data_IF_162524023276
#
_entry.id   IF_162524023276
#
_cell.length_a   1.000
_cell.length_b   1.000
_cell.length_c   1.000
_cell.angle_alpha   90.00
_cell.angle_beta   90.00
_cell.angle_gamma   90.00
#
_symmetry.space_group_name_H-M   'P 1'
#
loop_
_entity.id
_entity.type
_entity.pdbx_description
1 polymer ?
#
# COMPACT_ATOMS: atom_id res chain seq x y z
N UNK A 1 62.88 -17.05 52.83
CA UNK A 1 61.85 -17.48 52.03
C UNK A 1 61.45 -16.72 50.67
N UNK A 2 61.71 -17.29 49.34
CA UNK A 2 61.33 -16.60 47.94
C UNK A 2 59.99 -16.79 47.98
N UNK A 3 59.43 -15.68 47.71
CA UNK A 3 58.15 -16.58 46.90
C UNK A 3 58.10 -15.89 45.51
N UNK A 4 57.80 -17.11 45.00
CA UNK A 4 57.56 -16.92 43.50
C UNK A 4 56.04 -17.06 42.98
N UNK A 5 56.18 -15.45 41.94
CA UNK A 5 55.08 -15.13 41.21
C UNK A 5 54.97 -15.83 40.02
N UNK A 6 53.86 -16.54 39.83
CA UNK A 6 53.68 -17.62 38.48
C UNK A 6 53.06 -16.29 37.12
N UNK A 7 54.19 -16.36 36.15
CA UNK A 7 53.58 -15.42 35.03
C UNK A 7 52.47 -15.87 34.38
N UNK A 8 51.37 -14.73 34.00
CA UNK A 8 50.23 -14.79 32.82
C UNK A 8 50.50 -14.76 31.44
N UNK A 9 50.56 -15.99 30.64
CA UNK A 9 50.41 -15.72 29.77
C UNK A 9 49.55 -15.73 28.96
N UNK A 10 49.62 -14.45 28.07
CA UNK A 10 48.29 -13.68 27.64
C UNK A 10 48.41 -14.63 25.84
N UNK A 11 47.86 -15.49 25.30
CA UNK A 11 47.69 -15.96 24.66
C UNK A 11 46.61 -14.99 23.62
N UNK A 12 47.09 -13.90 22.34
CA UNK A 12 46.90 -13.42 21.60
C UNK A 12 45.97 -14.56 20.32
N UNK A 13 44.50 -14.65 20.80
CA UNK A 13 43.90 -15.20 19.29
C UNK A 13 43.44 -14.12 18.32
N UNK A 14 44.47 -13.94 16.86
CA UNK A 14 44.33 -13.46 15.86
C UNK A 14 42.76 -13.61 15.47
N UNK A 15 41.46 -12.78 15.11
CA UNK A 15 40.42 -13.69 14.59
C UNK A 15 41.16 -12.95 13.02
N UNK A 16 41.27 -13.47 12.26
CA UNK A 16 41.35 -13.87 10.52
C UNK A 16 39.50 -13.26 10.74
N UNK A 17 39.40 -12.66 10.12
CA UNK A 17 37.99 -11.86 9.26
C UNK A 17 38.60 -12.17 7.87
N UNK A 18 37.98 -13.29 7.42
CA UNK A 18 37.75 -13.27 6.23
C UNK A 18 36.71 -12.68 5.32
N UNK A 19 37.22 -11.58 4.87
CA UNK A 19 37.01 -10.53 4.26
C UNK A 19 36.52 -11.12 2.46
N UNK A 20 35.26 -11.54 2.11
CA UNK A 20 34.89 -12.45 1.14
C UNK A 20 34.24 -10.90 0.37
N UNK A 21 35.10 -11.19 -1.03
CA UNK A 21 34.77 -10.20 -2.00
C UNK A 21 32.99 -10.31 -2.18
N UNK A 22 32.53 -9.16 -1.51
CA UNK A 22 30.84 -8.96 -2.50
C UNK A 22 30.99 -8.85 -3.75
N UNK A 23 31.07 -10.16 -4.79
CA UNK A 23 30.70 -10.20 -5.86
C UNK A 23 29.45 -9.30 -6.06
N UNK A 24 29.47 -7.85 -6.49
CA UNK A 24 28.24 -6.79 -7.04
C UNK A 24 27.91 -7.89 -8.13
N UNK A 25 26.49 -8.77 -8.27
CA UNK A 25 25.79 -9.05 -8.89
C UNK A 25 25.74 -7.85 -9.97
N UNK A 26 25.82 -8.41 -11.37
CA UNK A 26 25.49 -7.36 -12.36
C UNK A 26 24.22 -7.32 -12.37
N UNK A 27 23.55 -5.50 -12.56
CA UNK A 27 22.52 -4.94 -12.27
C UNK A 27 21.39 -5.79 -13.81
N UNK A 28 20.48 -6.40 -13.30
CA UNK A 28 20.24 -7.32 -14.42
C UNK A 28 19.39 -5.94 -15.58
N UNK A 29 19.43 -6.79 -16.76
CA UNK A 29 19.23 -6.80 -18.04
C UNK A 29 17.94 -6.63 -18.15
N UNK A 30 17.19 -4.66 -18.74
CA UNK A 30 16.10 -4.27 -18.76
C UNK A 30 15.56 -4.92 -20.03
N UNK A 31 14.24 -5.30 -20.29
CA UNK A 31 14.12 -5.30 -21.34
C UNK A 31 13.22 -3.74 -22.26
N UNK A 32 13.67 -4.03 -23.64
CA UNK A 32 13.68 -2.89 -24.46
C UNK A 32 12.54 -1.94 -24.10
N UNK A 33 11.56 -2.54 -24.02
CA UNK A 33 9.77 -2.02 -23.34
C UNK A 33 9.67 -1.91 -22.59
N UNK A 34 10.83 -2.15 -21.15
CA UNK A 34 10.31 -2.27 -20.22
C UNK A 34 8.95 -2.81 -19.57
N UNK A 35 8.57 -4.07 -20.39
CA UNK A 35 7.73 -4.81 -20.14
C UNK A 35 6.49 -4.21 -20.08
N UNK A 36 6.53 -3.36 -21.19
CA UNK A 36 5.09 -2.70 -21.39
C UNK A 36 4.91 -1.14 -20.67
N UNK A 37 5.50 -0.47 -19.82
CA UNK A 37 5.36 0.23 -18.67
C UNK A 37 6.66 1.06 -19.30
N UNK A 38 6.38 2.92 -19.14
CA UNK A 38 7.06 3.51 -19.45
C UNK A 38 7.65 4.48 -17.93
N UNK A 39 8.76 4.50 -18.04
CA UNK A 39 9.67 5.39 -16.84
C UNK A 39 10.32 6.20 -17.20
N UNK A 40 10.81 7.46 -16.46
CA UNK A 40 11.25 8.69 -16.02
C UNK A 40 13.19 8.16 -17.00
N UNK A 41 13.88 9.24 -17.36
CA UNK A 41 15.01 8.94 -18.01
C UNK A 41 16.03 8.72 -17.26
N UNK A 42 16.86 7.30 -17.63
CA UNK A 42 17.67 6.59 -16.78
C UNK A 42 17.14 5.59 -16.18
N UNK A 43 15.77 5.13 -15.55
CA UNK A 43 15.25 4.28 -15.28
C UNK A 43 14.97 2.99 -16.42
N UNK A 44 15.01 2.30 -15.95
CA UNK A 44 14.55 0.98 -17.06
C UNK A 44 13.94 -0.28 -15.91
N UNK A 45 13.09 -1.07 -16.63
CA UNK A 45 12.48 -2.47 -16.25
C UNK A 45 12.91 -3.35 -16.79
N UNK A 46 12.58 -4.91 -16.19
CA UNK A 46 12.40 -5.90 -16.72
C UNK A 46 10.99 -6.56 -15.60
N UNK A 47 10.17 -7.86 -17.09
CA UNK A 47 9.53 -8.55 -15.99
C UNK A 47 9.83 -9.71 -14.97
N UNK A 48 9.55 -9.51 -13.97
CA UNK A 48 10.57 -10.28 -12.77
C UNK A 48 9.54 -11.61 -12.81
N UNK A 49 8.38 -11.18 -12.67
CA UNK A 49 7.54 -12.66 -13.09
C UNK A 49 6.51 -12.27 -13.61
N UNK A 50 5.42 -13.35 -14.20
CA UNK A 50 3.78 -12.93 -14.75
C UNK A 50 3.27 -14.37 -14.68
N UNK A 51 1.97 -14.23 -15.19
CA UNK A 51 0.78 -15.13 -14.57
C UNK A 51 0.63 -15.47 -12.99
N UNK A 52 1.03 -14.63 -12.63
CA UNK A 52 0.80 -14.90 -10.94
C UNK A 52 -0.76 -14.80 -10.49
N UNK A 53 -2.03 -14.45 -11.47
CA UNK A 53 -2.87 -13.85 -10.90
C UNK A 53 -3.03 -12.77 -10.25
N UNK A 54 -4.39 -11.94 -9.52
CA UNK A 54 -4.56 -11.15 -9.45
C UNK A 54 -3.79 -10.68 -7.86
N UNK A 55 -2.05 -10.26 -8.35
CA UNK A 55 -1.22 -10.19 -7.28
C UNK A 55 -1.50 -8.38 -6.74
N UNK A 56 -1.50 -8.51 -5.62
CA UNK A 56 -1.77 -7.37 -4.42
C UNK A 56 -0.26 -6.51 -4.12
N UNK A 57 0.02 -6.39 -2.41
CA UNK A 57 0.71 -6.05 -1.95
C UNK A 57 2.20 -7.13 -2.16
N UNK A 58 3.14 -6.71 -1.88
CA UNK A 58 4.39 -7.37 -2.41
C UNK A 58 5.33 -7.04 -1.15
N UNK A 59 6.23 -7.65 -0.90
CA UNK A 59 7.25 -7.42 -0.11
C UNK A 59 8.71 -8.46 -0.45
N UNK A 60 9.98 -7.77 -0.18
CA UNK A 60 11.13 -8.08 -0.53
C UNK A 60 11.56 -8.44 0.95
N UNK A 61 12.16 -9.91 1.25
CA UNK A 61 13.32 -10.13 1.94
C UNK A 61 14.72 -9.77 2.20
N UNK A 62 15.35 -9.33 3.22
CA UNK A 62 16.68 -9.09 2.94
C UNK A 62 17.98 -9.62 2.23
N UNK A 63 17.21 -10.99 1.66
CA UNK A 63 18.06 -12.02 0.40
C UNK A 63 17.70 -12.19 -0.14
N UNK A 64 16.83 -11.35 -0.96
CA UNK A 64 16.07 -10.93 -2.30
C UNK A 64 15.35 -11.88 -2.49
N UNK A 65 14.44 -13.16 -1.70
CA UNK A 65 13.14 -13.19 -2.23
C UNK A 65 12.39 -12.43 -1.76
N UNK A 66 10.80 -12.28 -3.09
CA UNK A 66 9.81 -11.81 -3.32
C UNK A 66 8.98 -12.42 -2.68
N UNK A 67 7.97 -11.77 -1.73
CA UNK A 67 6.45 -12.61 -1.56
C UNK A 67 5.68 -11.67 -1.80
N UNK A 68 4.64 -12.47 -2.72
CA UNK A 68 3.44 -11.43 -3.34
C UNK A 68 1.87 -11.95 -2.88
N UNK A 69 1.28 -10.77 -1.88
CA UNK A 69 -0.06 -11.44 -1.85
C UNK A 69 -1.09 -11.43 -2.85
N UNK A 70 -1.78 -12.54 -3.15
CA UNK A 70 -2.57 -13.00 -4.11
C UNK A 70 -3.95 -13.31 -3.60
N UNK A 71 -4.62 -12.02 -3.94
CA UNK A 71 -6.40 -11.87 -3.74
C UNK A 71 -7.01 -13.64 -4.13
N UNK A 72 -8.06 -13.81 -3.43
CA UNK A 72 -9.23 -14.94 -3.84
C UNK A 72 -10.00 -14.06 -4.92
N UNK A 73 -10.00 -14.40 -6.23
CA UNK A 73 -10.96 -14.51 -7.03
C UNK A 73 -12.20 -15.41 -7.61
N UNK A 74 -13.22 -15.77 -7.83
CA UNK A 74 -13.78 -17.13 -8.54
C UNK A 74 -12.86 -18.03 -9.00
N UNK A 75 -12.27 -19.19 -8.45
CA UNK A 75 -11.53 -19.82 -8.98
C UNK A 75 -9.94 -19.95 -9.16
N UNK A 76 -9.32 -18.82 -8.87
CA UNK A 76 -8.43 -18.66 -8.51
C UNK A 76 -7.26 -19.09 -7.55
N UNK A 77 -5.77 -19.10 -7.73
CA UNK A 77 -4.99 -18.79 -6.62
C UNK A 77 -5.28 -18.25 -5.54
N UNK A 78 -5.14 -18.56 -4.28
CA UNK A 78 -5.14 -17.97 -3.38
C UNK A 78 -4.28 -18.03 -2.38
N UNK A 79 -3.36 -17.15 -1.58
CA UNK A 79 -2.55 -17.40 -0.59
C UNK A 79 -1.14 -16.17 -0.79
N UNK A 80 -0.08 -16.75 -0.81
CA UNK A 80 1.20 -15.87 -1.15
C UNK A 80 1.85 -16.77 -2.01
N UNK A 81 2.49 -16.18 -2.95
CA UNK A 81 3.50 -16.60 -3.92
C UNK A 81 5.11 -16.25 -3.51
N UNK A 82 6.10 -16.80 -3.20
CA UNK A 82 7.32 -16.55 -2.76
C UNK A 82 8.09 -17.12 -3.78
N UNK A 83 8.92 -16.39 -4.27
CA UNK A 83 9.48 -16.15 -5.24
C UNK A 83 10.96 -15.74 -5.29
N UNK A 84 11.66 -16.72 -5.78
CA UNK A 84 13.32 -16.42 -5.63
C UNK A 84 14.01 -16.11 -7.24
N UNK A 85 15.05 -15.48 -7.20
CA UNK A 85 15.91 -15.47 -8.73
C UNK A 85 17.24 -16.20 -8.18
N UNK A 86 17.41 -17.51 -8.55
CA UNK A 86 18.73 -18.60 -8.51
C UNK A 86 19.76 -17.95 -8.67
N UNK A 87 19.43 -17.11 -10.35
CA UNK A 87 20.95 -17.46 -11.00
C UNK A 87 20.86 -16.07 -11.04
N UNK A 88 20.74 -15.11 -10.52
CA UNK A 88 20.76 -13.81 -10.30
C UNK A 88 20.64 -12.90 -11.55
N UNK A 89 19.84 -12.80 -12.87
CA UNK A 89 19.07 -12.49 -14.03
C UNK A 89 17.86 -11.55 -13.88
N UNK A 90 17.82 -11.46 -12.93
CA UNK A 90 16.60 -10.28 -12.10
C UNK A 90 15.49 -10.98 -12.34
N UNK A 91 15.04 -11.97 -12.52
CA UNK A 91 13.60 -12.99 -12.81
C UNK A 91 13.69 -14.12 -12.01
N UNK A 92 12.46 -14.71 -11.46
CA UNK A 92 12.43 -15.22 -10.48
C UNK A 92 11.99 -16.77 -11.03
N UNK A 93 13.34 -17.30 -10.98
CA UNK A 93 12.65 -18.97 -11.53
C UNK A 93 12.53 -20.21 -10.42
N UNK A 94 12.43 -19.44 -9.21
CA UNK A 94 11.65 -20.21 -8.40
C UNK A 94 10.27 -19.83 -7.53
N UNK A 95 9.69 -20.69 -7.57
CA UNK A 95 8.01 -19.42 -7.14
C UNK A 95 7.19 -20.83 -6.20
N UNK A 96 6.78 -20.76 -5.44
CA UNK A 96 5.68 -21.67 -4.36
C UNK A 96 4.99 -21.03 -3.57
N UNK A 97 4.22 -21.87 -3.06
CA UNK A 97 2.53 -21.30 -2.75
C UNK A 97 2.91 -21.31 -1.39
N UNK A 98 2.12 -20.35 -0.07
CA UNK A 98 1.95 -20.36 0.81
C UNK A 98 0.43 -20.29 0.94
N UNK A 99 -0.08 -21.21 1.77
CA UNK A 99 -1.37 -21.25 2.15
C UNK A 99 -2.15 -21.10 1.28
N UNK A 100 -3.47 -20.83 1.40
CA UNK A 100 -4.68 -21.20 0.76
C UNK A 100 -5.68 -20.06 0.67
N UNK A 101 -5.54 -18.97 1.86
CA UNK A 101 -6.44 -17.67 1.74
C UNK A 101 -5.70 -16.51 1.56
N UNK A 102 -6.88 -16.13 0.49
CA UNK A 102 -6.39 -14.61 -0.35
C UNK A 102 -5.93 -13.84 0.54
N UNK A 103 -5.53 -12.56 0.60
CA UNK A 103 -5.46 -11.43 1.37
C UNK A 103 -4.50 -9.98 0.29
N UNK A 104 -4.29 -9.15 1.10
CA UNK A 104 -3.91 -7.96 0.43
C UNK A 104 -2.32 -6.90 0.99
N UNK A 105 -2.93 -6.84 2.32
CA UNK A 105 -1.95 -6.23 2.78
C UNK A 105 -0.13 -7.91 3.29
N UNK A 106 0.68 -7.31 3.15
CA UNK A 106 1.97 -8.59 3.38
C UNK A 106 2.73 -7.76 4.11
N UNK A 107 3.63 -8.60 4.79
CA UNK A 107 4.77 -7.44 5.40
C UNK A 107 5.93 -8.89 6.11
N UNK A 108 7.27 -8.46 6.18
CA UNK A 108 8.07 -9.23 6.58
C UNK A 108 8.61 -8.77 8.00
N UNK A 109 8.48 -9.11 9.22
CA UNK A 109 8.60 -8.52 10.78
C UNK A 109 9.16 -9.45 11.77
N UNK A 110 10.30 -8.85 11.97
CA UNK A 110 10.71 -9.59 13.43
C UNK A 110 10.58 -11.38 12.87
N UNK A 111 11.06 -11.91 11.97
CA UNK A 111 11.45 -13.27 11.47
C UNK A 111 9.99 -14.22 11.07
N UNK A 112 8.75 -13.30 11.05
CA UNK A 112 7.42 -13.73 10.54
C UNK A 112 7.13 -13.03 9.08
N UNK A 113 6.69 -13.61 8.31
CA UNK A 113 5.64 -13.63 6.92
C UNK A 113 4.38 -13.01 7.17
N UNK A 114 3.53 -11.45 7.24
CA UNK A 114 2.48 -11.48 7.78
C UNK A 114 1.20 -11.61 6.13
N UNK A 115 0.53 -11.97 6.52
CA UNK A 115 -1.04 -12.00 5.49
C UNK A 115 -1.92 -10.92 6.31
N UNK A 116 -2.35 -10.10 5.57
CA UNK A 116 -3.76 -9.37 5.97
C UNK A 116 -4.77 -10.11 5.34
N UNK A 117 -6.12 -11.15 5.45
CA UNK A 117 -6.96 -11.23 4.88
C UNK A 117 -7.78 -10.18 5.17
N UNK A 118 -9.41 -10.67 3.98
CA UNK A 118 -10.45 -9.94 5.07
C UNK A 118 -10.78 -9.90 5.83
N UNK A 119 -10.64 -10.85 6.89
CA UNK A 119 -11.21 -11.05 8.25
C UNK A 119 -10.16 -11.72 9.35
N UNK A 120 -9.03 -11.76 8.88
CA UNK A 120 -7.66 -12.05 9.93
C UNK A 120 -6.28 -11.67 9.32
N UNK A 121 -5.54 -11.40 10.49
CA UNK A 121 -3.97 -11.48 10.13
C UNK A 121 -3.51 -12.61 10.72
N UNK A 122 -2.82 -13.45 10.03
CA UNK A 122 -2.21 -14.69 9.34
C UNK A 122 -0.91 -14.35 9.49
N UNK A 123 0.32 -14.97 10.43
CA UNK A 123 1.31 -15.37 9.96
C UNK A 123 2.15 -16.25 10.00
N UNK A 124 3.74 -16.52 9.25
CA UNK A 124 4.24 -17.79 9.14
C UNK A 124 5.45 -17.59 9.62
N UNK A 125 6.22 -18.48 10.25
CA UNK A 125 7.58 -18.78 10.92
C UNK A 125 8.53 -18.95 9.53
N UNK A 126 9.22 -17.20 9.54
CA UNK A 126 10.17 -18.00 8.27
C UNK A 126 11.60 -18.75 8.97
N UNK A 127 12.07 -19.38 8.25
CA UNK A 127 13.27 -20.30 8.55
C UNK A 127 14.51 -19.23 7.16
N UNK A 128 15.62 -18.72 8.22
CA UNK A 128 16.65 -18.80 7.13
C UNK A 128 16.86 -19.50 6.24
N UNK A 129 17.14 -19.49 4.83
CA UNK A 129 17.69 -19.73 3.33
C UNK A 129 16.45 -20.41 2.95
N UNK A 130 15.02 -20.97 3.79
CA UNK A 130 14.37 -21.59 3.09
C UNK A 130 13.43 -20.34 2.64
N UNK A 131 12.66 -20.60 0.96
CA UNK A 131 11.94 -19.84 0.70
C UNK A 131 10.40 -19.54 0.77
N UNK A 132 10.11 -20.84 1.13
CA UNK A 132 8.85 -21.35 1.87
C UNK A 132 8.66 -21.25 3.20
N UNK A 133 8.32 -21.10 4.06
CA UNK A 133 8.10 -20.91 5.51
C UNK A 133 7.63 -22.50 5.91
N UNK A 134 8.49 -23.12 6.88
CA UNK A 134 7.63 -24.58 7.43
C UNK A 134 6.59 -23.92 8.24
N UNK A 135 5.75 -25.30 8.35
CA UNK A 135 4.79 -25.32 9.37
C UNK A 135 3.52 -24.41 8.96
N UNK A 136 2.16 -24.33 9.66
CA UNK A 136 0.75 -23.56 9.44
C UNK A 136 1.10 -22.12 9.85
N UNK A 137 -0.06 -21.65 9.24
CA UNK A 137 -0.14 -20.07 9.55
C UNK A 137 -0.18 -19.92 11.16
N UNK A 138 -0.33 -19.06 11.85
CA UNK A 138 -0.83 -18.57 13.39
C UNK A 138 -1.36 -17.51 13.17
N UNK A 139 -2.45 -17.56 14.09
CA UNK A 139 -3.65 -16.33 13.76
C UNK A 139 -3.14 -15.08 15.01
N UNK A 140 -3.38 -14.12 14.48
CA UNK A 140 -2.13 -13.23 15.48
C UNK A 140 -3.57 -12.40 15.39
N UNK A 141 -4.89 -11.89 14.68
CA UNK A 141 -6.07 -10.95 14.99
C UNK A 141 -6.86 -11.95 13.78
N UNK A 142 -7.86 -12.30 14.60
CA UNK A 142 -9.10 -12.48 13.91
C UNK A 142 -10.76 -11.57 13.56
N UNK A 143 -11.88 -12.32 13.01
CA UNK A 143 -13.15 -11.48 13.26
C UNK A 143 -12.82 -10.13 12.99
N UNK A 144 -11.67 -9.49 11.91
CA UNK A 144 -12.19 -7.81 11.56
C UNK A 144 -13.10 -8.19 10.89
N UNK A 145 -14.01 -6.69 11.37
CA UNK A 145 -14.74 -6.72 10.32
C UNK A 145 -14.61 -6.54 8.70
N UNK A 146 -15.65 -7.23 7.85
CA UNK A 146 -15.88 -6.75 6.16
C UNK A 146 -17.16 -7.25 5.72
N UNK A 147 -18.23 -5.81 5.23
CA UNK A 147 -19.39 -6.33 4.98
C UNK A 147 -19.50 -5.48 3.06
N UNK A 148 -19.79 -6.45 2.61
CA UNK A 148 -19.53 -6.25 1.20
C UNK A 148 -18.41 -5.21 0.40
N UNK A 149 -18.29 -3.85 0.06
CA UNK A 149 -17.44 -3.31 -0.16
C UNK A 149 -16.36 -3.26 0.93
N UNK A 150 -14.73 -2.72 0.54
CA UNK A 150 -13.88 -1.85 1.35
C UNK A 150 -12.88 -3.20 1.82
N UNK A 151 -13.31 -4.36 1.76
CA UNK A 151 -12.54 -5.41 2.17
C UNK A 151 -11.43 -5.60 2.22
N UNK A 152 -10.80 -4.89 1.50
CA UNK A 152 -8.74 -5.08 1.61
C UNK A 152 -8.49 -4.44 2.77
N UNK A 153 -7.43 -5.19 3.54
CA UNK A 153 -6.51 -5.04 4.68
C UNK A 153 -5.00 -4.88 3.92
N UNK A 154 -4.86 -3.16 4.81
CA UNK A 154 -3.83 -3.52 4.36
C UNK A 154 -3.01 -3.26 6.00
N UNK A 155 -1.37 -3.51 6.13
CA UNK A 155 -0.34 -3.79 7.37
C UNK A 155 0.30 -2.54 7.52
N UNK A 156 0.68 -2.16 8.54
CA UNK A 156 1.80 -1.35 9.16
C UNK A 156 2.13 -2.11 10.75
N UNK A 157 3.60 -1.80 10.64
CA UNK A 157 4.28 -1.55 12.39
C UNK A 157 5.16 -0.54 12.56
N UNK A 158 4.96 -0.42 13.74
CA UNK A 158 5.70 1.22 14.22
C UNK A 158 7.12 0.63 14.73
N UNK A 159 7.33 -0.71 14.86
CA UNK A 159 8.81 -0.93 15.43
C UNK A 159 9.02 -1.52 16.64
N UNK A 160 7.94 -0.75 17.35
CA UNK A 160 7.43 -0.73 18.77
C UNK A 160 6.80 -2.05 19.58
N UNK A 161 6.09 -2.77 18.68
CA UNK A 161 5.02 -3.82 19.01
C UNK A 161 3.92 -3.46 18.74
N UNK A 162 3.58 -2.46 17.70
CA UNK A 162 2.22 -2.22 17.35
C UNK A 162 2.11 -2.58 15.71
N UNK A 163 0.86 -3.26 15.62
CA UNK A 163 0.06 -3.86 14.24
C UNK A 163 -0.86 -3.15 13.89
N UNK A 164 -0.97 -2.21 13.06
CA UNK A 164 -2.20 -1.28 12.62
C UNK A 164 -2.69 -2.04 11.46
N UNK A 165 -4.06 -1.83 11.63
CA UNK A 165 -4.99 -2.57 10.28
C UNK A 165 -6.05 -1.53 9.99
N UNK A 166 -5.94 -1.50 8.44
CA UNK A 166 -7.49 -0.66 7.73
C UNK A 166 -8.85 -1.56 8.04
N UNK A 167 -9.72 -1.15 8.36
CA UNK A 167 -11.19 -1.66 8.36
C UNK A 167 -12.20 -0.08 7.53
N UNK A 168 -12.03 -0.70 6.04
CA UNK A 168 -12.60 -0.18 5.21
C UNK A 168 -14.23 0.21 5.54
N UNK A 169 -14.86 1.49 5.25
CA UNK A 169 -16.20 1.61 5.30
C UNK A 169 -16.78 0.83 3.91
N UNK A 170 -18.28 0.01 4.88
CA UNK A 170 -18.76 -0.83 3.66
C UNK A 170 -19.79 -0.07 2.74
N UNK A 171 -19.66 1.46 2.87
CA UNK A 171 -20.12 2.76 2.17
C UNK A 171 -19.84 3.64 1.44
N UNK A 172 -20.04 4.36 0.65
CA UNK A 172 -19.91 5.28 0.01
C UNK A 172 -19.83 6.83 0.64
N UNK A 173 -21.13 6.87 1.60
CA UNK A 173 -21.22 8.38 2.33
C UNK A 173 -21.89 7.98 3.31
N UNK A 174 -22.15 6.71 4.06
CA UNK A 174 -22.88 6.55 5.10
C UNK A 174 -24.58 6.48 4.78
N UNK A 175 -25.00 6.09 3.97
CA UNK A 175 -26.60 6.53 3.28
C UNK A 175 -27.14 5.19 3.76
N UNK A 176 -28.39 5.23 4.13
CA UNK A 176 -29.16 4.07 4.37
C UNK A 176 -30.51 3.87 3.49
N UNK A 177 -31.12 3.35 2.26
CA UNK A 177 -30.00 2.62 1.72
C UNK A 177 -28.76 3.04 0.83
N UNK A 178 -27.27 2.58 0.55
CA UNK A 178 -26.45 2.85 -0.04
C UNK A 178 -26.45 3.36 -1.42
N UNK A 179 -25.44 4.03 -1.63
CA UNK A 179 -25.61 4.99 -2.89
C UNK A 179 -26.75 4.93 -3.64
N UNK A 180 -27.76 5.90 -3.07
CA UNK A 180 -29.30 6.56 -3.28
C UNK A 180 -29.10 8.15 -3.45
N UNK A 181 -29.37 8.37 -5.08
CA UNK A 181 -30.18 9.58 -5.37
C UNK A 181 -30.47 10.37 -4.24
N UNK A 182 -30.08 11.61 -3.71
CA UNK A 182 -30.64 12.64 -3.40
C UNK A 182 -31.37 11.95 -1.74
N UNK A 183 -30.93 11.02 -1.36
CA UNK A 183 -30.74 10.52 0.52
C UNK A 183 -29.78 10.83 1.32
N UNK A 184 -30.22 11.56 2.14
CA UNK A 184 -29.26 11.71 2.92
C UNK A 184 -28.13 10.89 4.13
N UNK A 185 -26.98 11.09 4.46
CA UNK A 185 -26.43 10.07 5.03
C UNK A 185 -26.76 10.21 6.75
N UNK A 186 -26.79 8.80 7.37
CA UNK A 186 -26.90 8.51 8.77
C UNK A 186 -26.03 9.72 9.14
N UNK A 187 -26.98 10.67 10.51
CA UNK A 187 -26.03 11.37 11.77
C UNK A 187 -26.42 11.32 12.87
N UNK A 188 -25.54 10.99 13.69
CA UNK A 188 -24.29 10.15 13.37
C UNK A 188 -23.93 9.03 12.82
N UNK A 189 -23.40 8.65 11.87
CA UNK A 189 -23.15 7.82 11.28
C UNK A 189 -22.38 6.21 12.14
N UNK A 190 -23.44 5.14 12.03
CA UNK A 190 -23.20 3.93 12.93
C UNK A 190 -22.40 3.42 12.66
N UNK A 191 -21.70 3.71 11.31
CA UNK A 191 -20.94 2.72 10.70
C UNK A 191 -19.66 2.89 11.29
N UNK A 192 -19.34 4.08 11.89
CA UNK A 192 -17.65 4.84 12.62
C UNK A 192 -17.56 3.85 13.78
N UNK A 193 -18.58 3.32 14.71
CA UNK A 193 -17.75 2.15 14.96
C UNK A 193 -17.63 1.21 15.29
N UNK A 194 -17.24 0.24 13.92
CA UNK A 194 -17.00 -0.35 13.51
C UNK A 194 -16.17 -0.78 12.61
N UNK A 195 -16.06 0.49 11.73
CA UNK A 195 -15.79 0.71 10.31
C UNK A 195 -14.88 1.93 10.31
N UNK A 196 -14.30 2.37 8.89
CA UNK A 196 -13.90 3.63 8.69
C UNK A 196 -12.90 4.05 9.27
N UNK A 197 -12.00 3.15 9.52
CA UNK A 197 -10.56 3.68 10.02
C UNK A 197 -9.64 2.59 10.94
N UNK A 198 -8.53 3.10 11.12
CA UNK A 198 -7.06 2.22 11.60
C UNK A 198 -7.62 1.62 13.22
N UNK A 199 -7.09 0.24 13.50
CA UNK A 199 -7.41 -0.37 14.73
C UNK A 199 -5.82 -0.82 14.89
N UNK A 200 -5.40 -0.44 16.23
CA UNK A 200 -3.95 -1.31 16.35
C UNK A 200 -4.62 -2.36 17.01
N UNK A 201 -3.18 -3.13 17.28
CA UNK A 201 -2.94 -4.66 17.79
C UNK A 201 -1.48 -4.69 18.15
N UNK A 202 -1.58 -5.67 19.06
CA UNK A 202 -0.11 -6.04 19.36
C UNK A 202 0.56 -6.97 18.72
N UNK A 203 1.21 -6.93 18.10
CA UNK A 203 2.31 -7.68 16.75
C UNK A 203 2.65 -8.55 17.82
N UNK A 204 2.87 -9.06 18.77
CA UNK A 204 3.74 -9.99 19.80
C UNK A 204 2.44 -10.84 20.34
N UNK A 205 1.35 -10.66 20.47
CA UNK A 205 0.08 -11.22 20.87
C UNK A 205 -0.69 -12.33 19.79
N UNK A 206 -0.66 -13.58 19.72
CA UNK A 206 -1.83 -14.48 19.02
C UNK A 206 -2.88 -14.56 20.03
N UNK A 207 -3.89 -14.78 18.56
CA UNK A 207 -5.32 -15.28 19.06
C UNK A 207 -6.11 -14.09 19.86
N UNK A 208 -5.93 -12.81 19.23
CA UNK A 208 -6.46 -11.20 19.31
C UNK A 208 -7.63 -11.64 18.98
N UNK A 209 -8.94 -10.49 18.90
CA UNK A 209 -9.93 -10.88 18.03
C UNK A 209 -9.75 -9.13 17.70
N UNK A 210 -10.54 -9.05 16.82
CA UNK A 210 -10.90 -7.40 16.42
C UNK A 210 -11.69 -6.89 17.89
N UNK A 211 -12.19 -7.11 18.77
CA UNK A 211 -12.76 -6.48 20.00
C UNK A 211 -11.49 -6.27 20.87
N UNK A 212 -10.24 -6.72 20.63
CA UNK A 212 -8.90 -6.51 21.41
C UNK A 212 -8.22 -5.62 20.48
N UNK A 213 -8.83 -4.68 19.25
CA UNK A 213 -7.85 -3.57 19.26
C UNK A 213 -8.90 -2.30 19.05
N UNK A 214 -7.64 -1.45 19.74
CA UNK A 214 -7.74 0.29 19.91
C UNK A 214 -7.95 0.38 18.97
N UNK A 215 -8.67 1.37 18.38
CA UNK A 215 -9.11 2.60 17.40
C UNK A 215 -8.00 3.57 17.84
N UNK A 216 -7.33 3.87 16.29
CA UNK A 216 -6.03 4.31 15.99
C UNK A 216 -6.36 5.61 15.25
N UNK A 217 -7.02 5.79 14.35
CA UNK A 217 -7.71 6.58 13.30
C UNK A 217 -9.22 6.63 12.98
N UNK A 218 -9.63 7.25 12.32
CA UNK A 218 -11.42 7.50 12.02
C UNK A 218 -11.68 8.41 11.37
N UNK A 219 -12.95 8.32 10.15
CA UNK A 219 -12.87 9.11 9.62
C UNK A 219 -12.42 8.99 8.22
N UNK A 220 -12.06 7.47 7.90
CA UNK A 220 -11.56 7.22 6.94
C UNK A 220 -12.33 6.47 5.98
N UNK A 221 -11.85 6.67 4.86
CA UNK A 221 -13.48 5.80 3.79
C UNK A 221 -12.90 4.50 3.11
N UNK A 222 -11.68 4.44 2.65
CA UNK A 222 -10.96 2.91 1.80
C UNK A 222 -9.37 3.03 2.04
N UNK A 223 -8.94 2.44 2.69
CA UNK A 223 -7.71 2.89 2.93
C UNK A 223 -6.50 1.67 2.80
N UNK A 224 -6.26 0.62 2.07
CA UNK A 224 -5.45 -0.24 1.87
C UNK A 224 -3.27 0.43 1.41
N UNK A 225 -4.05 1.52 1.32
CA UNK A 225 -2.51 1.84 0.93
C UNK A 225 -2.42 2.61 2.59
N UNK A 226 -1.54 2.09 3.50
CA UNK A 226 -1.18 2.44 4.69
C UNK A 226 0.73 1.92 5.17
N UNK A 227 0.98 2.55 5.59
CA UNK A 227 2.50 2.30 6.06
C UNK A 227 2.87 3.12 7.16
N UNK A 228 3.84 2.79 7.91
CA UNK A 228 4.44 3.28 9.07
C UNK A 228 6.17 3.65 8.92
N UNK A 229 6.04 5.31 8.65
CA UNK A 229 7.53 5.86 8.39
C UNK A 229 7.56 7.06 9.02
N UNK A 230 9.31 6.68 9.65
CA UNK A 230 9.93 8.16 10.55
C UNK A 230 8.73 8.30 11.66
N UNK A 231 8.31 7.62 12.31
CA UNK A 231 7.81 8.10 13.82
C UNK A 231 6.25 7.77 13.88
N UNK A 232 5.56 7.94 12.52
CA UNK A 232 4.38 8.03 11.81
C UNK A 232 3.50 7.05 11.26
N UNK A 233 2.29 7.01 10.99
CA UNK A 233 1.54 6.41 10.24
C UNK A 233 1.20 7.01 8.95
N UNK A 234 1.04 6.88 7.58
CA UNK A 234 0.62 7.66 6.63
C UNK A 234 0.00 6.89 5.84
N UNK A 235 -1.26 7.17 5.48
CA UNK A 235 -2.44 6.91 4.17
C UNK A 235 -2.90 7.59 3.51
N UNK A 236 -2.84 6.56 2.12
CA UNK A 236 -3.74 6.75 1.41
C UNK A 236 -5.12 6.70 0.65
N UNK A 237 -6.21 7.65 0.88
CA UNK A 237 -7.25 6.78 1.00
C UNK A 237 -8.09 6.91 -0.36
N UNK A 238 -9.06 6.00 -0.87
CA UNK A 238 -10.12 6.20 -1.98
C UNK A 238 -11.27 7.17 -1.34
N UNK A 239 -11.17 7.98 -1.61
CA UNK A 239 -12.69 9.11 -1.59
C UNK A 239 -13.64 8.53 -1.84
N UNK A 240 -14.26 9.53 -2.21
CA UNK A 240 -16.37 8.99 -2.28
C UNK A 240 -16.01 8.97 -3.98
N UNK A 241 -17.49 8.08 -4.26
CA UNK A 241 -17.54 8.08 -5.75
C UNK A 241 -19.09 8.53 -6.00
N UNK A 242 -19.19 9.14 -7.73
CA UNK A 242 -20.41 9.08 -8.10
C UNK A 242 -21.10 10.33 -7.71
N UNK A 243 -20.44 11.08 -7.14
CA UNK A 243 -20.83 12.63 -6.54
C UNK A 243 -22.57 13.27 -7.52
N UNK A 244 -21.63 13.30 -9.26
CA UNK A 244 -22.38 13.48 -9.89
C UNK A 244 -24.15 12.66 -10.14
N UNK A 245 -23.85 11.60 -10.14
CA UNK A 245 -25.05 10.77 -10.22
C UNK A 245 -26.36 11.04 -8.98
N UNK A 246 -25.19 10.82 -7.62
CA UNK A 246 -26.41 10.82 -6.29
C UNK A 246 -26.60 12.50 -6.31
N UNK A 247 -25.86 12.91 -6.28
CA UNK A 247 -26.02 14.56 -6.28
C UNK A 247 -26.49 15.70 -7.49
N UNK A 248 -27.05 15.81 -8.51
CA UNK A 248 -26.46 16.06 -10.07
C UNK A 248 -27.31 17.48 -9.71
N UNK A 249 -28.38 17.89 -9.18
CA UNK A 249 -28.35 19.56 -8.35
C UNK A 249 -27.52 20.53 -7.85
N UNK A 250 -26.17 19.73 -7.30
CA UNK A 250 -24.82 20.29 -7.02
C UNK A 250 -23.48 20.13 -7.89
N UNK A 251 -23.46 19.13 -8.18
CA UNK A 251 -22.62 18.33 -9.13
C UNK A 251 -22.67 18.12 -10.23
N UNK A 252 -22.01 18.26 -11.46
CA UNK A 252 -21.79 17.88 -13.00
C UNK A 252 -20.94 16.62 -12.91
N UNK A 253 -21.00 16.16 -13.74
CA UNK A 253 -19.88 14.70 -14.25
C UNK A 253 -18.41 15.51 -14.18
N UNK A 254 -18.21 16.66 -14.85
CA UNK A 254 -16.79 17.43 -14.55
C UNK A 254 -16.43 17.45 -13.25
N UNK A 255 -17.29 18.00 -12.34
CA UNK A 255 -17.10 17.86 -11.20
C UNK A 255 -16.82 16.78 -10.57
N UNK A 256 -17.42 15.65 -10.78
CA UNK A 256 -17.44 14.29 -10.68
C UNK A 256 -16.10 13.65 -10.93
N UNK A 257 -15.56 14.10 -12.12
CA UNK A 257 -14.30 14.03 -12.85
C UNK A 257 -13.03 14.44 -12.10
N UNK A 258 -13.31 15.47 -11.44
CA UNK A 258 -11.73 16.39 -10.93
C UNK A 258 -11.97 16.56 -9.42
N UNK A 259 -13.32 16.40 -8.62
CA UNK A 259 -12.89 17.06 -7.35
C UNK A 259 -12.89 16.03 -6.14
N UNK A 260 -13.60 14.84 -6.17
CA UNK A 260 -13.16 14.21 -4.91
C UNK A 260 -11.79 13.94 -5.06
N UNK A 261 -10.42 14.42 -4.20
CA UNK A 261 -9.49 14.02 -4.18
C UNK A 261 -9.41 12.62 -3.92
N UNK A 262 -8.02 11.86 -3.92
CA UNK A 262 -7.60 11.02 -3.19
C UNK A 262 -6.43 11.42 -2.11
N UNK A 263 -6.74 11.53 -0.95
CA UNK A 263 -6.02 12.57 0.11
C UNK A 263 -5.13 11.38 0.78
N UNK A 264 -3.79 11.79 0.81
CA UNK A 264 -2.82 11.36 1.70
C UNK A 264 -2.87 11.99 3.37
N UNK A 265 -2.59 11.23 3.95
CA UNK A 265 -2.50 11.88 5.57
C UNK A 265 -1.86 10.81 6.61
N UNK A 266 -1.52 11.77 7.44
CA UNK A 266 -0.34 11.19 8.46
C UNK A 266 -1.38 11.40 9.66
N UNK A 267 -1.15 10.68 10.58
CA UNK A 267 -2.12 10.35 11.50
C UNK A 267 -0.48 10.64 12.73
N UNK A 268 -1.08 11.92 13.37
CA UNK A 268 -0.09 12.57 14.31
C UNK A 268 -0.09 11.78 15.71
N UNK A 269 -1.28 11.56 16.12
CA UNK A 269 -1.32 10.67 17.51
C UNK A 269 -3.00 9.48 17.47
N UNK A 270 -2.51 9.04 18.12
CA UNK A 270 -3.92 7.96 18.46
C UNK A 270 -5.72 9.08 18.75
N UNK A 271 -6.53 8.77 17.91
CA UNK A 271 -8.05 9.60 18.11
C UNK A 271 -7.89 10.57 16.91
N UNK A 272 -6.92 10.88 16.37
CA UNK A 272 -7.23 11.72 14.77
C UNK A 272 -8.23 11.30 13.92
N UNK A 273 -9.21 12.08 13.70
CA UNK A 273 -10.69 12.23 12.31
C UNK A 273 -10.18 12.82 11.38
N UNK A 274 -10.28 12.18 10.76
CA UNK A 274 -9.90 12.60 8.41
C UNK A 274 -11.45 12.92 8.11
N UNK A 275 -12.79 12.90 8.41
CA UNK A 275 -13.76 13.18 8.52
C UNK A 275 -14.79 12.50 7.60
N UNK A 276 -14.53 10.88 7.26
CA UNK A 276 -15.87 10.38 6.22
C UNK A 276 -16.50 10.07 7.60
N UNK A 277 -18.14 9.86 7.15
CA UNK A 277 -18.62 10.10 5.67
C UNK A 277 -19.01 11.41 5.50
N UNK A 278 -18.66 12.48 6.26
CA UNK A 278 -19.54 14.15 6.69
C UNK A 278 -18.51 14.85 5.32
N UNK A 279 -17.53 14.93 4.85
CA UNK A 279 -16.56 15.63 4.41
C UNK A 279 -15.79 14.69 3.17
N UNK A 280 -15.66 15.42 2.36
CA UNK A 280 -14.52 15.20 1.34
C UNK A 280 -13.45 15.94 0.64
N UNK A 281 -12.04 16.13 0.09
CA UNK A 281 -11.22 16.60 0.16
C UNK A 281 -11.68 16.98 -1.26
N UNK A 282 -11.35 18.71 -1.68
CA UNK A 282 -11.83 19.04 -2.88
C UNK A 282 -10.44 19.39 -3.51
N UNK A 283 -9.88 18.80 -4.66
CA UNK A 283 -8.92 18.74 -5.45
C UNK A 283 -8.73 19.48 -6.21
N UNK A 284 -9.94 20.63 -6.31
CA UNK A 284 -9.67 21.77 -7.14
C UNK A 284 -9.44 23.10 -6.51
N UNK A 285 -10.31 23.07 -4.88
CA UNK A 285 -10.49 24.36 -4.13
C UNK A 285 -9.43 24.09 -2.96
N UNK A 286 -8.70 22.73 -2.87
CA UNK A 286 -7.38 22.38 -1.74
C UNK A 286 -8.65 22.46 -0.53
N UNK A 287 -9.49 22.29 -0.59
CA UNK A 287 -10.21 21.80 1.13
C UNK A 287 -10.99 20.87 1.61
N UNK A 288 -11.39 20.36 2.58
CA UNK A 288 -12.36 19.97 3.05
C UNK A 288 -13.90 20.52 2.97
N UNK A 289 -14.79 19.97 1.80
CA UNK A 289 -16.23 20.46 1.93
C UNK A 289 -17.06 19.37 2.63
N UNK A 290 -18.26 19.96 2.63
CA UNK A 290 -19.06 19.02 4.02
C UNK A 290 -19.83 18.41 1.98
N UNK A 291 -20.07 16.94 2.59
CA UNK A 291 -20.82 16.18 1.69
C UNK A 291 -21.84 16.57 1.24
N UNK A 292 -22.55 16.32 0.25
CA UNK A 292 -23.96 16.60 -0.15
C UNK A 292 -25.06 15.53 0.66
N UNK A 293 -24.54 14.49 1.28
CA UNK A 293 -25.20 13.93 1.95
C UNK A 293 -25.83 14.66 2.96
N UNK A 294 -24.87 15.15 4.01
CA UNK A 294 -25.11 15.89 4.76
C UNK A 294 -25.69 17.90 4.48
N UNK A 295 -25.83 17.85 3.61
CA UNK A 295 -26.16 19.23 3.33
C UNK A 295 -25.05 20.17 2.63
N UNK A 296 -24.16 19.43 2.16
CA UNK A 296 -22.79 20.30 1.05
C UNK A 296 -23.44 21.25 -0.25
N UNK A 297 -22.75 21.69 -1.10
CA UNK A 297 -23.35 22.07 -1.86
C UNK A 297 -22.56 22.53 -2.95
N UNK A 298 -20.95 21.81 -2.74
CA UNK A 298 -19.72 21.70 -3.34
C UNK A 298 -19.03 23.55 -2.56
N UNK A 299 -19.35 24.06 -2.50
CA UNK A 299 -18.67 25.32 -1.39
C UNK A 299 -18.57 25.58 -0.26
N UNK A 300 -19.07 24.64 0.76
CA UNK A 300 -19.30 24.97 2.15
C UNK A 300 -18.39 24.15 3.11
N UNK A 301 -17.76 24.44 3.91
CA UNK A 301 -17.02 24.02 4.77
C UNK A 301 -17.79 23.09 6.10
N UNK A 302 -18.40 23.64 5.97
CA UNK A 302 -19.07 23.73 7.61
C UNK A 302 -18.52 22.96 9.02
N UNK A 303 -18.68 22.14 8.98
CA UNK A 303 -18.12 21.00 10.30
C UNK A 303 -16.93 20.42 9.94
N UNK A 304 -16.64 20.76 8.73
CA UNK A 304 -15.59 19.89 7.87
C UNK A 304 -14.51 20.69 8.59
N UNK A 305 -14.28 21.72 8.99
CA UNK A 305 -12.97 22.50 9.68
C UNK A 305 -12.61 22.25 10.66
N UNK A 306 -13.40 21.41 11.57
CA UNK A 306 -12.99 20.97 13.00
C UNK A 306 -12.19 19.25 12.50
N UNK A 307 -11.97 18.82 11.06
CA UNK A 307 -10.91 16.90 11.05
C UNK A 307 -9.86 17.22 10.39
N UNK A 308 -8.99 16.72 10.36
CA UNK A 308 -7.51 16.27 9.81
C UNK A 308 -7.52 17.04 7.87
N UNK A 309 -7.09 17.81 7.55
CA UNK A 309 -6.51 18.66 6.67
C UNK A 309 -5.39 16.92 6.18
N UNK A 310 -5.50 16.77 4.47
CA UNK A 310 -4.59 15.80 4.12
C UNK A 310 -3.18 16.98 3.89
N UNK A 311 -2.28 15.98 3.79
CA UNK A 311 -0.91 16.49 4.08
C UNK A 311 -0.45 16.22 2.05
N UNK A 312 -1.02 15.57 1.66
CA UNK A 312 -1.06 16.06 -0.05
C UNK A 312 -2.41 15.11 -0.59
N UNK A 313 -2.67 15.79 -1.68
CA UNK A 313 -3.81 15.27 -2.25
C UNK A 313 -3.38 15.00 -3.92
N UNK A 314 -4.01 13.88 -4.58
CA UNK A 314 -3.86 13.48 -5.63
C UNK A 314 -5.29 13.39 -6.66
N UNK A 315 -5.33 13.38 -8.04
CA UNK A 315 -6.20 13.68 -8.63
C UNK A 315 -7.80 12.57 -8.74
N UNK A 316 -9.09 12.70 -8.40
CA UNK A 316 -9.90 12.34 -8.30
C UNK A 316 -10.14 11.37 -8.84
N UNK A 317 -10.30 9.96 -8.50
CA UNK A 317 -10.73 8.47 -8.50
C UNK A 317 -9.46 7.27 -8.81
N UNK A 318 -8.14 8.18 -8.90
CA UNK A 318 -7.03 7.37 -8.81
C UNK A 318 -6.81 6.35 -8.41
N UNK A 319 -7.26 5.52 -7.10
CA UNK A 319 -7.67 4.60 -6.21
C UNK A 319 -6.70 4.12 -5.97
N UNK A 320 -5.94 5.40 -5.15
CA UNK A 320 -4.70 4.81 -4.25
C UNK A 320 -4.85 3.28 -3.59
N UNK A 321 -3.97 2.48 -3.59
CA UNK A 321 -4.14 1.08 -3.03
C UNK A 321 -2.51 0.15 -2.47
N UNK A 322 -1.37 1.13 -3.03
CA UNK A 322 -0.41 0.74 -2.12
C UNK A 322 0.55 1.95 -1.75
N UNK A 323 0.96 2.23 -0.55
CA UNK A 323 2.67 3.19 -0.29
C UNK A 323 3.82 2.83 -0.19
N UNK A 324 4.83 2.82 -0.39
CA UNK A 324 5.94 2.61 -0.15
C UNK A 324 7.19 4.16 0.47
N UNK A 325 7.57 4.40 1.38
CA UNK A 325 8.74 4.93 1.18
C UNK A 325 10.14 4.59 0.83
N UNK A 326 10.74 5.18 -0.16
CA UNK A 326 12.27 4.70 -0.88
C UNK A 326 12.84 5.00 0.53
N UNK A 327 13.54 4.17 1.24
CA UNK A 327 14.87 4.28 1.99
C UNK A 327 16.30 3.80 1.38
N UNK A 328 16.17 3.74 0.01
CA UNK A 328 17.31 3.01 -0.80
C UNK A 328 18.65 4.31 -1.39
N UNK A 329 19.38 3.88 -1.72
CA UNK A 329 20.17 4.68 -2.67
C UNK A 329 20.57 4.52 -4.30
N UNK A 330 19.94 3.75 -4.88
CA UNK A 330 19.93 3.43 -5.84
C UNK A 330 19.02 4.20 -6.76
N UNK A 331 18.55 4.56 -6.67
CA UNK A 331 17.43 5.67 -7.31
C UNK A 331 18.46 7.27 -6.81
N UNK A 332 18.01 8.17 -8.02
CA UNK A 332 18.41 9.34 -7.85
C UNK A 332 17.90 10.31 -6.34
N UNK A 333 18.74 10.73 -6.01
CA UNK A 333 18.91 11.66 -4.80
C UNK A 333 17.10 12.38 -4.58
N UNK A 334 17.05 12.52 -5.41
CA UNK A 334 15.28 12.98 -5.96
C UNK A 334 14.51 12.39 -5.90
N UNK A 335 14.57 11.15 -5.31
CA UNK A 335 13.63 10.11 -5.03
C UNK A 335 13.59 9.45 -3.42
N UNK A 336 14.91 9.95 -3.05
CA UNK A 336 15.29 9.55 -1.39
C UNK A 336 14.41 10.26 -0.48
N UNK A 337 13.95 9.54 0.30
CA UNK A 337 13.35 9.37 1.93
C UNK A 337 11.57 10.07 1.10
N UNK A 338 11.14 9.43 -0.15
CA UNK A 338 10.20 10.29 -0.61
C UNK A 338 9.25 8.96 -0.84
N UNK A 339 7.80 9.27 -1.11
CA UNK A 339 7.01 7.94 -0.98
C UNK A 339 6.40 7.50 -2.42
N UNK A 340 6.65 6.08 -3.14
CA UNK A 340 6.19 5.68 -3.93
C UNK A 340 4.41 5.25 -3.80
N UNK A 341 4.01 5.86 -4.19
CA UNK A 341 2.37 5.01 -4.49
C UNK A 341 1.81 4.64 -5.41
N UNK A 342 0.99 3.57 -5.56
CA UNK A 342 0.36 2.75 -6.85
C UNK A 342 -0.66 2.79 -6.47
N UNK A 343 -1.42 3.59 -7.64
CA UNK A 343 -3.23 3.74 -8.23
C UNK A 343 -3.44 3.12 -8.99
N UNK A 344 -4.44 2.13 -8.26
CA UNK A 344 -4.90 1.04 -9.64
C UNK A 344 -5.58 1.37 -10.57
N UNK A 345 -5.91 2.44 -10.52
CA UNK A 345 -6.83 3.48 -11.95
C UNK A 345 -8.03 3.34 -11.64
N UNK A 346 -9.13 4.07 -12.02
CA UNK A 346 -10.49 4.53 -12.10
C UNK A 346 -11.24 3.79 -12.53
N UNK A 347 -12.62 3.72 -11.90
CA UNK A 347 -13.39 2.85 -13.01
C UNK A 347 -14.93 3.99 -13.10
N UNK A 348 -15.05 4.46 -12.81
CA UNK A 348 -16.54 5.56 -12.60
C UNK A 348 -16.13 7.08 -13.00
N UNK A 349 -15.51 7.36 -13.88
CA UNK A 349 -15.27 8.90 -14.62
C UNK A 349 -15.66 8.87 -15.92
N UNK A 350 -16.89 7.70 -16.15
CA UNK A 350 -17.69 8.46 -17.91
C UNK A 350 -18.15 9.35 -17.49
N UNK A 351 -18.54 10.48 -18.23
CA UNK A 351 -18.30 10.23 -19.68
C UNK A 351 -17.12 10.15 -20.18
N UNK A 352 -16.14 10.91 -19.18
CA UNK A 352 -14.34 11.14 -19.18
C UNK A 352 -13.77 9.89 -19.07
N UNK A 353 -12.53 9.52 -19.95
CA UNK A 353 -11.84 8.70 -20.15
C UNK A 353 -11.38 8.31 -18.63
N UNK A 354 -11.14 7.28 -17.81
CA UNK A 354 -10.70 6.47 -16.73
C UNK A 354 -9.07 6.85 -17.19
N UNK A 355 -8.59 7.04 -15.64
CA UNK A 355 -7.05 7.59 -15.93
C UNK A 355 -6.98 6.95 -14.17
N UNK A 356 -5.40 7.23 -14.02
CA UNK A 356 -5.00 6.89 -12.42
C UNK A 356 -4.11 5.58 -12.67
N UNK A 357 -3.94 5.24 -13.81
CA UNK A 357 -3.10 3.49 -14.19
C UNK A 357 -1.88 3.88 -14.05
N UNK A 358 -1.45 4.12 -12.83
CA UNK A 358 0.01 4.64 -12.87
C UNK A 358 0.41 4.26 -11.12
N UNK A 359 2.10 4.68 -11.23
CA UNK A 359 2.90 4.87 -10.03
C UNK A 359 3.22 6.19 -9.58
N UNK A 360 2.95 6.45 -8.81
CA UNK A 360 4.22 8.41 -8.50
C UNK A 360 4.48 8.21 -7.73
N UNK A 361 5.60 9.45 -7.49
CA UNK A 361 6.65 9.76 -6.30
C UNK A 361 6.31 11.04 -5.54
N UNK A 362 5.84 11.20 -4.25
CA UNK A 362 5.65 12.28 -3.53
C UNK A 362 7.07 12.91 -2.80
N UNK A 363 7.46 13.47 -3.32
CA UNK A 363 8.74 14.36 -2.52
C UNK A 363 8.42 14.43 -1.47
N UNK A 364 9.26 14.27 -0.01
CA UNK A 364 9.37 14.60 1.40
C UNK A 364 10.91 14.81 1.49
N UNK A 365 10.10 16.28 2.75
CA UNK A 365 11.89 16.90 3.66
C UNK A 365 11.00 16.57 4.97
N UNK A 366 12.22 15.87 5.79
CA UNK A 366 11.58 14.79 6.71
C UNK A 366 10.10 14.08 6.66
N UNK A 367 9.29 14.72 7.62
CA UNK A 367 8.04 14.32 7.88
C UNK A 367 6.73 14.86 6.57
N UNK A 368 7.27 15.91 5.84
CA UNK A 368 6.19 16.05 5.37
C UNK A 368 6.21 16.66 3.84
N UNK A 369 5.55 16.58 3.18
CA UNK A 369 5.67 16.44 1.69
C UNK A 369 6.55 18.02 1.32
N UNK A 370 7.37 17.92 0.22
CA UNK A 370 8.28 18.66 -0.06
C UNK A 370 8.04 19.13 -1.54
N UNK A 371 6.78 19.41 -2.55
CA UNK A 371 6.68 19.52 -3.80
C UNK A 371 5.33 18.91 -4.40
N UNK A 372 5.16 19.44 -5.59
CA UNK A 372 4.52 18.48 -5.95
C UNK A 372 4.41 17.25 -6.39
N UNK A 373 4.05 16.00 -6.75
CA UNK A 373 4.22 14.63 -6.81
C UNK A 373 4.24 14.17 -8.12
N UNK A 374 5.31 13.57 -8.75
CA UNK A 374 5.43 12.94 -10.18
C UNK A 374 4.35 12.02 -10.29
N UNK A 375 4.17 11.58 -11.93
CA UNK A 375 4.06 10.40 -11.85
C UNK A 375 5.04 9.77 -12.49
N UNK A 376 5.51 8.87 -11.79
CA UNK A 376 7.20 7.73 -12.06
C UNK A 376 6.96 6.63 -13.25
N UNK A 377 5.76 5.98 -12.81
CA UNK A 377 5.59 4.44 -13.96
C UNK A 377 3.66 4.66 -14.41
N UNK A 378 3.79 4.90 -16.08
CA UNK A 378 2.99 4.75 -16.54
C UNK A 378 2.58 3.45 -17.60
N UNK A 379 1.58 3.26 -18.23
CA UNK A 379 1.59 2.54 -19.23
C UNK A 379 0.88 1.13 -18.67
N UNK A 380 0.54 1.22 -17.45
CA UNK A 380 0.08 -0.22 -17.45
C UNK A 380 -1.62 -0.39 -17.74
N UNK A 381 -1.93 0.89 -18.54
CA UNK A 381 -3.16 0.45 -19.09
C UNK A 381 -3.48 0.01 -20.11
N UNK A 382 -2.07 0.09 -21.10
CA UNK A 382 -1.70 -0.29 -22.60
C UNK A 382 -2.53 0.18 -23.41
N UNK A 383 -3.53 1.66 -23.10
CA UNK A 383 -3.98 2.28 -24.28
C UNK A 383 -4.21 3.80 -23.37
N UNK A 384 -4.22 4.43 -24.13
CA UNK A 384 -4.93 6.09 -23.70
C UNK A 384 -5.41 6.78 -25.04
N UNK A 385 -6.41 7.29 -25.11
CA UNK A 385 -7.76 7.23 -23.75
C UNK A 385 -8.05 5.70 -23.46
N UNK A 386 -8.39 5.39 -22.05
CA UNK A 386 -8.38 4.49 -21.83
C UNK A 386 -10.25 4.61 -21.32
N UNK A 387 -10.82 4.04 -22.20
CA UNK A 387 -12.49 5.12 -22.14
C UNK A 387 -13.47 3.59 -21.19
N UNK A 388 -13.01 2.16 -21.19
CA UNK A 388 -13.91 1.07 -20.24
C UNK A 388 -12.47 0.41 -19.43
N UNK A 389 -13.01 0.03 -17.84
CA UNK A 389 -11.92 -0.09 -16.78
C UNK A 389 -10.93 -1.18 -17.18
N UNK A 390 -12.26 -2.40 -17.82
CA UNK A 390 -11.54 -3.69 -18.62
C UNK A 390 -10.93 -4.19 -19.55
N UNK A 391 -10.35 -2.51 -20.54
CA UNK A 391 -9.78 -2.87 -21.25
C UNK A 391 -8.01 -2.66 -20.68
N UNK A 392 -8.21 -2.15 -19.46
CA UNK A 392 -6.48 -2.08 -19.20
C UNK A 392 -6.26 -3.11 -19.20
N UNK A 393 -4.90 -3.67 -19.98
CA UNK A 393 -3.81 -4.66 -20.11
C UNK A 393 -3.41 -5.04 -18.44
N UNK A 394 -2.82 -3.66 -17.65
CA UNK A 394 -2.62 -3.96 -16.33
C UNK A 394 -3.05 -3.21 -15.34
N UNK A 395 -3.20 -3.33 -13.95
CA UNK A 395 -3.51 -2.14 -12.98
C UNK A 395 -2.16 -2.68 -12.29
N UNK A 396 -1.59 -1.39 -11.57
CA UNK A 396 -0.53 -1.15 -10.71
C UNK A 396 -1.46 -1.56 -9.77
N UNK A 397 -0.71 -2.18 -8.48
CA UNK A 397 -0.94 -2.81 -7.05
C UNK A 397 0.05 -2.09 -6.08
N UNK A 398 0.85 -3.39 -6.03
CA UNK A 398 1.69 -3.34 -4.72
C UNK A 398 2.64 -2.46 -5.55
N UNK A 399 3.95 -1.53 -4.39
CA UNK A 399 4.89 -1.33 -4.31
C UNK A 399 5.76 -1.98 -3.33
N UNK A 400 7.53 -2.08 -3.54
CA UNK A 400 7.89 -2.81 -2.66
C UNK A 400 9.49 -2.58 -2.87
N UNK A 401 10.34 -1.70 -2.44
CA UNK A 401 11.50 -1.25 -2.31
C UNK A 401 12.58 -3.06 -1.98
N UNK A 402 13.43 -3.56 -2.82
CA UNK A 402 14.30 -4.56 -2.77
C UNK A 402 15.81 -4.12 -1.99
N UNK A 403 16.18 -4.85 -1.61
CA UNK A 403 17.78 -4.52 -0.86
C UNK A 403 18.28 -3.89 -1.41
N UNK A 404 18.71 -4.19 -2.62
CA UNK A 404 19.93 -3.21 -3.95
C UNK A 404 18.76 -2.09 -3.84
N UNK A 405 17.64 -1.47 -3.61
CA UNK A 405 17.25 -0.28 -4.09
C UNK A 405 16.15 -0.06 -5.51
N UNK A 406 16.36 -1.29 -5.65
CA UNK A 406 15.20 -1.93 -6.96
C UNK A 406 13.95 -1.53 -6.19
N UNK A 407 13.00 -0.95 -7.01
CA UNK A 407 11.10 -1.07 -7.04
C UNK A 407 10.74 -2.06 -7.71
N UNK A 408 10.21 -2.91 -7.27
CA UNK A 408 9.21 -3.40 -7.50
C UNK A 408 7.74 -3.72 -7.43
N UNK A 409 6.89 -3.91 -8.71
CA UNK A 409 5.53 -3.29 -8.91
C UNK A 409 4.99 -4.65 -9.08
N UNK A 410 3.62 -4.60 -8.79
CA UNK A 410 2.39 -5.51 -9.15
C UNK A 410 1.46 -5.33 -10.02
N UNK A 411 0.66 -6.30 -10.82
CA UNK A 411 -0.49 -5.67 -11.31
C UNK A 411 -1.90 -7.06 -11.17
N UNK A 412 -2.35 -6.77 -10.34
CA UNK A 412 -3.76 -7.04 -9.96
C UNK A 412 -4.63 -7.74 -11.20
N UNK A 413 -4.67 -7.65 -12.21
CA UNK A 413 -5.17 -8.37 -13.63
C UNK A 413 -4.56 -9.75 -13.98
N UNK A 414 -3.44 -9.82 -14.53
CA UNK A 414 -2.41 -10.90 -14.88
C UNK A 414 -1.04 -11.49 -13.69
N UNK A 415 -1.42 -10.54 -12.64
CA UNK A 415 0.20 -10.86 -11.73
C UNK A 415 1.23 -9.99 -12.26
N UNK A 416 1.42 -9.69 -12.98
CA UNK A 416 2.80 -9.08 -13.82
C UNK A 416 3.87 -8.41 -12.58
N UNK A 417 4.88 -9.14 -12.28
CA UNK A 417 6.14 -8.11 -11.41
C UNK A 417 6.62 -7.35 -12.30
N UNK A 418 6.51 -5.99 -12.54
CA UNK A 418 8.00 -5.39 -12.61
C UNK A 418 9.23 -5.31 -11.82
N UNK A 419 10.22 -5.09 -11.90
CA UNK A 419 11.80 -4.96 -11.19
C UNK A 419 12.34 -3.47 -11.96
N UNK A 420 11.75 -2.70 -11.14
CA UNK A 420 12.57 -1.19 -11.83
C UNK A 420 13.88 -0.69 -11.44
N UNK A 421 14.80 -0.67 -12.16
CA UNK A 421 16.20 -0.45 -11.48
C UNK A 421 16.51 1.00 -12.34
N UNK A 422 17.62 1.98 -11.65
CA UNK A 422 18.32 3.24 -12.08
C UNK A 422 19.47 2.79 -12.74
N UNK A 423 19.61 3.44 -14.01
CA UNK A 423 20.86 2.62 -14.57
C UNK A 423 22.22 4.00 -14.79
N UNK A 424 21.37 5.02 -14.46
CA UNK A 424 21.94 6.38 -15.11
C UNK A 424 21.57 6.44 -16.24
N UNK A 425 22.08 8.14 -16.70
CA UNK A 425 22.36 8.38 -18.43
C UNK A 425 23.41 7.48 -19.03
#
# INVERSE_FOLDING_TARGET
>A
MKRLIPGFTLALVAALALVYPRVRAAAPSCEADNGGIKLPEGFCALVAADGLGPARHLVAAPNGDVYVAIQQNRGDVAGIYALRDTNGDGKFDQKELIGNTGGTGIAIRTGYLYLATPTSVLRWKMTPGQLKPAGDAETVVSDLPQRGQHADKGLAFDGKGGLYVNVGAPSNACQQPDRRKGVPGQDPCPLLDTFGGIWKFDENKLGQTFANGTRYATGLRQMPAITWHDGALYIVMNNRDSIDVFWPEHFSAKDNETRPAEPMYRVDKAGDDFGWPYCFYDYTQKKLLLNPEYGGDGKESGRCSQFKEPIAAFPAHWAPVDVTFYTGTQFPKKYQGGAFIAFHGSWNRAPAPQDGYNVTFQPFSGNKPSGAFEVFATGFAGQDPLMQPNQAVARADGVAQAPDGSLYISDSQKGKIWRVVYKGK
#
